data_IF_626045411860
#
_entry.id   IF_626045411860
#
_cell.length_a   1.000
_cell.length_b   1.000
_cell.length_c   1.000
_cell.angle_alpha   90.00
_cell.angle_beta   90.00
_cell.angle_gamma   90.00
#
_symmetry.space_group_name_H-M   'P 1'
#
loop_
_entity.id
_entity.type
_entity.pdbx_description
1 polymer ?
#
# COMPACT_ATOMS: atom_id res chain seq x y z
N UNK A 1 -16.93 -24.63 -20.64
CA UNK A 1 -18.51 -24.10 -20.76
C UNK A 1 -18.72 -23.33 -21.83
N UNK A 2 -20.06 -23.67 -22.29
CA UNK A 2 -20.24 -22.57 -23.58
C UNK A 2 -20.71 -21.50 -23.10
N UNK A 3 -20.90 -20.00 -23.23
CA UNK A 3 -21.36 -19.27 -23.37
C UNK A 3 -22.88 -18.95 -22.51
N UNK A 4 -23.45 -20.08 -23.12
CA UNK A 4 -24.99 -20.49 -22.75
C UNK A 4 -25.41 -20.82 -21.84
N UNK A 5 -24.51 -21.68 -21.13
CA UNK A 5 -24.80 -22.26 -19.65
C UNK A 5 -23.74 -21.46 -18.55
N UNK A 6 -23.50 -20.45 -18.97
CA UNK A 6 -22.81 -19.40 -17.59
C UNK A 6 -24.06 -18.78 -17.06
N UNK A 7 -24.10 -18.87 -16.11
CA UNK A 7 -24.78 -17.45 -15.19
C UNK A 7 -24.88 -15.95 -15.37
N UNK A 8 -25.91 -15.31 -15.92
CA UNK A 8 -25.87 -14.18 -16.54
C UNK A 8 -24.21 -13.53 -16.18
N UNK A 9 -24.67 -12.79 -14.92
CA UNK A 9 -23.27 -12.31 -14.57
C UNK A 9 -21.75 -12.60 -15.61
N UNK A 10 -21.95 -13.83 -15.49
CA UNK A 10 -20.54 -14.29 -16.00
C UNK A 10 -20.44 -14.77 -17.27
N UNK A 11 -21.36 -14.74 -18.38
CA UNK A 11 -21.74 -14.23 -19.81
C UNK A 11 -20.79 -13.50 -20.19
N UNK A 12 -19.73 -13.97 -21.03
CA UNK A 12 -18.75 -13.21 -21.72
C UNK A 12 -17.56 -12.95 -20.69
N UNK A 13 -17.65 -13.57 -19.44
CA UNK A 13 -16.51 -13.76 -18.51
C UNK A 13 -15.74 -14.59 -19.18
N UNK A 14 -14.40 -13.90 -19.53
CA UNK A 14 -12.91 -15.00 -20.07
C UNK A 14 -12.46 -15.72 -18.77
N UNK A 15 -12.22 -15.66 -17.34
CA UNK A 15 -11.88 -16.03 -16.54
C UNK A 15 -13.02 -17.64 -16.06
N UNK A 16 -14.43 -17.15 -16.40
CA UNK A 16 -15.64 -18.00 -16.05
C UNK A 16 -15.53 -19.11 -17.44
N UNK A 17 -15.32 -18.84 -18.68
CA UNK A 17 -14.76 -19.61 -19.48
C UNK A 17 -13.50 -20.52 -19.63
N UNK A 18 -12.46 -20.00 -19.01
CA UNK A 18 -11.60 -20.59 -18.84
C UNK A 18 -11.55 -21.43 -17.71
N UNK A 19 -11.73 -21.07 -16.35
CA UNK A 19 -11.59 -21.84 -15.30
C UNK A 19 -12.65 -22.08 -14.94
N UNK A 20 -14.07 -21.89 -15.43
CA UNK A 20 -15.23 -22.76 -15.32
C UNK A 20 -16.18 -22.38 -13.60
N UNK A 21 -16.47 -23.46 -13.16
CA UNK A 21 -16.99 -23.62 -11.59
C UNK A 21 -16.49 -23.44 -11.01
N UNK A 22 -15.48 -23.45 -10.80
CA UNK A 22 -14.27 -23.28 -9.45
C UNK A 22 -14.38 -21.80 -9.56
N UNK A 23 -14.27 -20.95 -10.04
CA UNK A 23 -13.94 -19.50 -10.47
C UNK A 23 -15.20 -18.90 -10.13
N UNK A 24 -16.07 -19.61 -10.74
CA UNK A 24 -17.70 -19.28 -10.74
C UNK A 24 -18.39 -18.80 -8.95
N UNK A 25 -18.04 -20.15 -8.55
CA UNK A 25 -17.76 -20.70 -6.73
C UNK A 25 -17.05 -19.29 -6.38
N UNK A 26 -16.13 -19.30 -6.82
CA UNK A 26 -15.44 -17.81 -5.63
C UNK A 26 -15.68 -16.56 -5.60
N UNK A 27 -16.11 -16.66 -7.04
CA UNK A 27 -16.37 -14.80 -6.98
C UNK A 27 -18.18 -14.99 -6.42
N UNK A 28 -19.10 -15.96 -6.79
CA UNK A 28 -20.49 -15.84 -5.85
C UNK A 28 -20.18 -15.69 -4.68
N UNK A 29 -19.31 -16.33 -3.98
CA UNK A 29 -18.85 -16.00 -2.71
C UNK A 29 -18.46 -14.71 -2.59
N UNK A 30 -17.31 -13.78 -3.25
CA UNK A 30 -17.20 -12.70 -3.18
C UNK A 30 -18.89 -11.61 -2.76
N UNK A 31 -19.72 -12.19 -4.10
CA UNK A 31 -21.31 -11.60 -3.82
C UNK A 31 -21.97 -11.41 -3.08
N UNK A 32 -21.93 -12.79 -2.34
CA UNK A 32 -23.06 -13.28 -1.01
C UNK A 32 -21.75 -12.45 0.38
N UNK A 33 -20.99 -12.22 0.18
CA UNK A 33 -19.97 -11.48 1.12
C UNK A 33 -20.34 -9.73 0.96
N UNK A 34 -20.44 -9.34 -0.07
CA UNK A 34 -20.71 -7.98 -0.37
C UNK A 34 -21.81 -7.55 -0.19
N UNK A 35 -23.17 -8.66 -0.45
CA UNK A 35 -24.56 -8.17 -0.23
C UNK A 35 -25.29 -8.82 1.08
N UNK A 36 -25.19 -9.69 1.43
CA UNK A 36 -25.52 -10.59 2.74
C UNK A 36 -24.88 -10.44 3.98
N UNK A 37 -23.43 -10.44 4.20
CA UNK A 37 -22.67 -10.73 5.62
C UNK A 37 -22.58 -9.07 6.33
N UNK A 38 -22.62 -9.86 7.43
CA UNK A 38 -22.28 -8.25 8.66
C UNK A 38 -21.11 -9.21 9.23
N UNK A 39 -19.76 -8.53 9.49
CA UNK A 39 -18.87 -8.59 9.96
C UNK A 39 -18.60 -8.13 12.03
N UNK A 40 -19.55 -6.92 11.55
CA UNK A 40 -19.50 -6.27 12.77
C UNK A 40 -18.40 -4.82 12.28
N UNK A 41 -18.20 -3.89 13.07
CA UNK A 41 -17.54 -2.48 12.75
C UNK A 41 -16.02 -2.88 13.38
N UNK A 42 -15.54 -3.95 14.03
CA UNK A 42 -14.30 -4.26 14.64
C UNK A 42 -13.90 -5.41 13.87
N UNK A 43 -14.72 -5.88 12.86
CA UNK A 43 -14.06 -7.10 12.32
C UNK A 43 -13.74 -7.41 10.72
N UNK A 44 -12.99 -7.99 10.44
CA UNK A 44 -12.93 -7.50 8.80
C UNK A 44 -12.86 -9.23 8.13
N UNK A 45 -13.34 -9.50 7.00
CA UNK A 45 -13.35 -10.89 6.91
C UNK A 45 -11.82 -10.35 5.62
N UNK A 46 -10.78 -11.24 5.51
CA UNK A 46 -10.04 -11.36 4.61
C UNK A 46 -9.96 -11.99 3.75
N UNK A 47 -10.45 -11.73 2.46
CA UNK A 47 -10.21 -12.89 1.18
C UNK A 47 -8.95 -12.86 0.42
N UNK A 48 -8.56 -14.25 0.49
CA UNK A 48 -6.97 -14.56 -0.18
C UNK A 48 -7.48 -14.95 -1.32
N UNK A 49 -8.40 -14.56 -2.47
CA UNK A 49 -8.05 -14.46 -4.03
C UNK A 49 -6.77 -14.34 -4.48
N UNK A 50 -6.49 -15.18 -5.52
CA UNK A 50 -5.58 -15.08 -6.19
C UNK A 50 -5.55 -14.03 -7.01
N UNK A 51 -4.47 -13.47 -7.01
CA UNK A 51 -3.87 -11.86 -8.07
C UNK A 51 -4.53 -12.47 -9.49
N UNK A 52 -4.71 -11.71 -10.15
CA UNK A 52 -5.33 -11.40 -11.62
C UNK A 52 -6.38 -12.01 -11.75
N UNK A 53 -7.35 -12.40 -11.10
CA UNK A 53 -8.52 -13.02 -10.95
C UNK A 53 -9.85 -12.04 -11.23
N UNK A 54 -9.31 -11.32 -11.43
CA UNK A 54 -10.25 -9.91 -12.27
C UNK A 54 -11.49 -9.69 -10.69
N UNK A 55 -10.84 -9.99 -9.41
CA UNK A 55 -11.68 -9.68 -8.08
C UNK A 55 -12.10 -8.21 -8.59
N UNK A 56 -11.53 -6.79 -8.20
CA UNK A 56 -11.98 -5.99 -8.12
C UNK A 56 -12.75 -5.54 -9.07
N UNK A 57 -12.67 -5.46 -10.65
CA UNK A 57 -13.69 -5.77 -11.50
C UNK A 57 -14.90 -6.97 -11.46
N UNK A 58 -14.94 -7.58 -10.73
CA UNK A 58 -16.08 -8.42 -10.54
C UNK A 58 -16.72 -7.75 -9.83
N UNK A 59 -16.43 -7.13 -8.19
CA UNK A 59 -16.95 -6.19 -7.48
C UNK A 59 -17.57 -5.47 -7.97
N UNK A 60 -17.45 -4.46 -9.18
CA UNK A 60 -17.82 -3.48 -9.94
C UNK A 60 -19.38 -4.17 -10.62
N UNK A 61 -19.03 -5.49 -10.76
CA UNK A 61 -20.11 -6.11 -11.66
C UNK A 61 -21.32 -6.25 -10.40
N UNK A 62 -20.70 -6.85 -9.47
CA UNK A 62 -22.11 -7.18 -8.30
C UNK A 62 -22.72 -5.48 -7.98
N UNK A 63 -21.54 -4.52 -7.50
CA UNK A 63 -22.35 -3.57 -7.08
C UNK A 63 -23.37 -2.82 -8.54
N UNK A 64 -22.56 -3.03 -9.85
CA UNK A 64 -24.02 -2.73 -10.38
C UNK A 64 -25.14 -3.36 -10.84
N UNK A 65 -25.22 -4.82 -10.61
CA UNK A 65 -26.29 -5.17 -10.37
C UNK A 65 -27.15 -4.88 -9.08
N UNK A 66 -26.37 -4.88 -7.80
CA UNK A 66 -27.65 -4.68 -6.80
C UNK A 66 -27.82 -3.09 -6.58
N UNK A 67 -26.71 -2.35 -7.12
CA UNK A 67 -27.50 -0.77 -7.14
C UNK A 67 -28.80 -0.64 -8.23
N UNK A 68 -28.98 -1.50 -9.39
CA UNK A 68 -30.32 -1.80 -10.54
C UNK A 68 -31.27 -2.13 -8.49
N UNK A 69 -31.06 -2.80 -8.11
CA UNK A 69 -32.35 -3.52 -7.12
C UNK A 69 -32.90 -2.45 -6.33
N UNK A 70 -33.98 -2.14 -6.31
CA UNK A 70 -34.72 -0.98 -5.69
C UNK A 70 -34.48 -1.24 -4.06
N UNK A 71 -34.24 -3.27 -3.38
CA UNK A 71 -34.83 -3.25 -2.73
C UNK A 71 -32.94 -3.46 -1.92
N UNK A 72 -32.25 -3.09 -2.43
CA UNK A 72 -30.69 -3.10 -2.17
C UNK A 72 -30.73 -1.65 -1.42
N UNK A 73 -30.64 -1.70 -0.05
CA UNK A 73 -30.46 -0.74 0.66
C UNK A 73 -29.11 0.06 1.21
N UNK A 74 -28.38 -0.88 0.68
CA UNK A 74 -27.09 -0.72 1.16
C UNK A 74 -25.54 0.12 0.69
N UNK A 75 -25.18 1.23 1.19
CA UNK A 75 -24.21 1.86 0.53
C UNK A 75 -22.89 1.66 1.11
N UNK A 76 -21.95 1.85 -0.21
CA UNK A 76 -20.67 1.23 0.00
C UNK A 76 -19.19 2.24 0.08
N UNK A 77 -18.60 2.24 0.93
CA UNK A 77 -17.42 2.82 0.81
C UNK A 77 -16.32 1.54 0.33
N UNK A 78 -15.50 1.81 -0.63
CA UNK A 78 -14.38 1.30 -1.66
C UNK A 78 -13.12 2.32 -1.25
N UNK A 79 -11.69 0.94 -0.59
CA UNK A 79 -10.71 1.63 -0.60
C UNK A 79 -9.42 1.16 -1.50
N UNK A 80 -9.18 1.68 -2.73
CA UNK A 80 -8.23 2.07 -3.55
C UNK A 80 -6.97 2.14 -3.28
N UNK A 81 -5.74 1.62 -4.00
CA UNK A 81 -4.36 2.09 -3.78
C UNK A 81 -4.25 3.28 -4.90
N UNK A 82 -4.29 3.33 -5.90
CA UNK A 82 -4.25 4.14 -7.00
C UNK A 82 -5.67 4.75 -7.87
N UNK A 83 -4.85 6.33 -7.78
CA UNK A 83 -5.78 7.38 -8.54
C UNK A 83 -6.89 6.63 -9.64
N UNK A 84 -5.92 6.06 -10.54
CA UNK A 84 -6.47 5.50 -11.87
C UNK A 84 -6.98 4.53 -12.19
N UNK A 85 -7.29 3.46 -10.72
CA UNK A 85 -8.27 2.68 -10.40
C UNK A 85 -9.55 2.87 -10.13
N UNK A 86 -9.79 4.34 -9.17
CA UNK A 86 -10.68 4.85 -8.73
C UNK A 86 -11.45 5.32 -9.78
N UNK A 87 -10.72 6.23 -10.49
CA UNK A 87 -11.69 7.29 -11.55
C UNK A 87 -11.80 6.24 -12.95
N UNK A 88 -11.24 5.51 -13.19
CA UNK A 88 -11.84 3.55 -14.03
C UNK A 88 -13.02 3.02 -13.35
N UNK A 89 -13.24 2.88 -12.24
CA UNK A 89 -14.37 2.30 -11.23
C UNK A 89 -15.58 3.29 -10.83
N UNK A 90 -15.23 4.94 -11.35
CA UNK A 90 -16.27 5.64 -11.05
C UNK A 90 -16.61 6.05 -12.70
N UNK A 91 -16.40 6.03 -13.65
CA UNK A 91 -16.28 5.84 -14.78
C UNK A 91 -17.56 4.74 -15.47
N UNK A 92 -16.70 3.37 -15.21
CA UNK A 92 -17.38 2.10 -15.14
C UNK A 92 -18.66 1.95 -14.37
N UNK A 93 -19.00 2.53 -13.42
CA UNK A 93 -20.80 2.26 -12.68
C UNK A 93 -21.47 3.98 -12.71
N UNK A 94 -20.78 5.01 -13.67
CA UNK A 94 -21.79 6.06 -13.65
C UNK A 94 -22.18 5.60 -14.95
N UNK A 95 -21.85 5.00 -15.71
CA UNK A 95 -21.87 4.67 -17.36
C UNK A 95 -23.17 3.56 -17.47
N UNK A 96 -23.53 3.05 -16.05
CA UNK A 96 -24.45 2.04 -16.26
C UNK A 96 -25.72 2.24 -15.70
N UNK A 97 -25.76 3.40 -14.93
CA UNK A 97 -27.02 3.84 -14.48
C UNK A 97 -27.23 4.86 -13.87
N UNK A 98 -28.59 5.79 -12.88
CA UNK A 98 -28.41 6.68 -12.41
C UNK A 98 -28.63 6.55 -11.02
N UNK A 99 -27.28 6.43 -10.38
CA UNK A 99 -27.11 6.06 -8.93
C UNK A 99 -25.53 7.31 -8.88
N UNK A 100 -25.76 7.50 -7.48
CA UNK A 100 -24.56 8.58 -7.10
C UNK A 100 -23.19 7.73 -6.72
N UNK A 101 -22.10 7.46 -7.26
CA UNK A 101 -21.09 7.22 -7.73
C UNK A 101 -19.98 8.27 -7.51
N UNK A 102 -19.48 8.27 -6.61
CA UNK A 102 -18.00 9.42 -5.93
C UNK A 102 -16.89 9.21 -5.73
N UNK A 103 -15.68 9.14 -6.55
CA UNK A 103 -14.03 8.72 -6.14
C UNK A 103 -13.33 10.06 -5.38
N UNK A 104 -13.27 10.06 -4.20
CA UNK A 104 -12.69 10.85 -3.16
C UNK A 104 -10.94 10.59 -3.35
N UNK A 105 -9.85 11.86 -4.11
CA UNK A 105 -8.91 11.54 -4.13
C UNK A 105 -8.02 13.04 -3.70
N UNK A 106 -6.78 13.16 -3.24
CA UNK A 106 -6.15 14.37 -2.61
C UNK A 106 -6.66 15.73 -3.79
N UNK A 107 -6.80 15.16 -5.07
CA UNK A 107 -6.94 16.10 -6.03
C UNK A 107 -8.09 16.94 -5.81
N UNK A 108 -9.04 16.28 -5.87
CA UNK A 108 -10.95 16.88 -5.00
C UNK A 108 -11.08 17.37 -3.83
N UNK A 109 -10.95 16.52 -3.27
CA UNK A 109 -10.76 16.79 -1.50
C UNK A 109 -11.04 18.19 -1.16
N UNK A 110 -9.34 18.50 -1.06
CA UNK A 110 -9.14 19.99 -0.58
C UNK A 110 -9.95 20.97 -0.95
N UNK A 111 -10.20 21.13 -2.81
CA UNK A 111 -10.62 21.71 -3.42
C UNK A 111 -12.37 22.18 -3.12
N UNK A 112 -13.22 21.29 -3.30
CA UNK A 112 -14.32 21.02 -3.43
C UNK A 112 -15.03 20.37 -2.61
N UNK A 113 -14.79 18.80 -2.15
CA UNK A 113 -15.43 18.28 -1.29
C UNK A 113 -15.66 18.24 0.28
N UNK A 114 -14.15 19.09 0.44
CA UNK A 114 -14.32 19.38 2.15
C UNK A 114 -14.85 20.67 2.15
N UNK A 115 -15.83 21.36 1.48
CA UNK A 115 -16.75 22.25 1.88
C UNK A 115 -18.15 21.63 1.66
N UNK A 116 -18.31 20.30 1.09
CA UNK A 116 -18.97 20.17 0.86
C UNK A 116 -19.50 18.50 1.84
N UNK A 117 -18.46 17.94 2.94
CA UNK A 117 -18.75 17.04 3.18
C UNK A 117 -19.82 15.97 3.46
N UNK A 118 -21.09 17.01 4.05
CA UNK A 118 -22.21 16.41 4.37
C UNK A 118 -22.81 15.63 3.48
N UNK A 119 -22.47 16.14 2.09
CA UNK A 119 -23.29 15.64 0.52
C UNK A 119 -22.68 14.38 0.76
N UNK A 120 -21.58 13.72 1.25
CA UNK A 120 -20.77 12.35 0.80
C UNK A 120 -21.76 11.47 1.75
N UNK A 121 -22.94 11.78 2.36
CA UNK A 121 -23.82 10.85 3.25
C UNK A 121 -24.40 10.10 2.44
N UNK A 122 -25.24 11.27 0.92
CA UNK A 122 -26.08 10.61 0.19
C UNK A 122 -25.49 9.77 -1.06
N UNK A 123 -23.96 9.66 -1.05
CA UNK A 123 -23.26 8.88 -2.07
C UNK A 123 -24.04 7.67 -2.06
N UNK A 124 -24.20 6.72 -2.97
CA UNK A 124 -24.37 5.23 -2.88
C UNK A 124 -22.80 4.48 -2.93
N UNK A 125 -21.99 4.99 -3.69
CA UNK A 125 -20.77 4.20 -3.85
C UNK A 125 -20.40 5.00 -3.55
N UNK A 126 -18.51 5.59 -2.75
CA UNK A 126 -17.85 6.03 -2.77
C UNK A 126 -16.91 5.23 -2.71
N UNK A 127 -15.92 5.52 -3.54
CA UNK A 127 -14.13 5.30 -3.96
C UNK A 127 -12.92 6.90 -2.93
N UNK A 128 -12.12 6.06 -2.00
CA UNK A 128 -11.39 6.38 -1.62
C UNK A 128 -10.06 5.84 -2.16
N UNK A 129 -8.78 6.53 -1.53
CA UNK A 129 -7.46 6.25 -1.50
C UNK A 129 -7.14 5.30 -0.40
N UNK A 130 -6.50 4.94 -0.31
CA UNK A 130 -5.30 4.47 1.11
C UNK A 130 -5.08 4.94 1.59
N UNK A 131 -4.15 6.70 1.12
CA UNK A 131 -4.25 7.75 1.57
C UNK A 131 -5.13 8.18 2.23
N UNK A 132 -6.44 8.27 2.08
CA UNK A 132 -7.52 9.23 2.48
C UNK A 132 -7.96 8.67 4.02
N UNK A 133 -7.74 7.00 4.13
CA UNK A 133 -8.40 5.60 4.79
C UNK A 133 -7.32 6.14 5.96
N UNK A 134 -6.41 6.13 5.74
CA UNK A 134 -5.16 6.65 6.91
C UNK A 134 -5.38 7.83 7.21
N UNK A 135 -5.68 8.77 6.37
CA UNK A 135 -6.36 10.40 7.23
C UNK A 135 -7.19 10.49 7.82
N UNK A 136 -7.89 9.15 7.42
CA UNK A 136 -9.45 9.35 8.41
C UNK A 136 -9.57 8.59 9.31
N UNK A 137 -8.13 8.24 10.14
CA UNK A 137 -7.87 7.19 11.23
C UNK A 137 -6.91 8.16 12.39
N UNK A 138 -7.12 9.61 11.85
CA UNK A 138 -6.70 10.79 12.48
C UNK A 138 -7.48 12.45 12.95
N UNK A 139 -8.86 11.69 12.02
CA UNK A 139 -9.99 12.52 12.31
C UNK A 139 -11.29 12.23 12.40
N UNK A 140 -11.76 11.65 13.22
CA UNK A 140 -12.81 10.97 13.42
C UNK A 140 -13.72 11.74 13.20
N UNK A 141 -14.45 13.29 13.08
CA UNK A 141 -14.98 14.20 12.87
C UNK A 141 -15.41 14.30 11.37
N UNK A 142 -14.10 14.20 10.57
CA UNK A 142 -14.31 13.82 8.87
C UNK A 142 -14.41 12.54 8.47
N UNK A 143 -14.30 11.64 9.88
CA UNK A 143 -14.81 10.03 8.95
C UNK A 143 -15.68 9.87 9.10
N UNK A 144 -16.17 10.65 10.02
CA UNK A 144 -18.09 10.64 10.13
C UNK A 144 -19.08 10.69 8.66
N UNK A 145 -18.34 11.73 7.49
CA UNK A 145 -19.09 12.20 6.45
C UNK A 145 -18.88 10.71 5.81
N UNK A 146 -17.91 10.08 5.66
CA UNK A 146 -17.17 8.90 4.55
C UNK A 146 -18.29 7.77 5.38
N UNK A 147 -18.58 7.58 6.67
CA UNK A 147 -19.03 6.39 7.13
C UNK A 147 -20.60 6.23 7.46
N UNK A 148 -20.80 7.68 7.85
CA UNK A 148 -22.60 7.59 8.24
C UNK A 148 -23.00 6.90 7.14
N UNK A 149 -24.33 6.58 6.86
CA UNK A 149 -25.05 5.61 6.12
C UNK A 149 -24.41 4.58 5.39
N UNK A 150 -23.41 4.36 5.64
CA UNK A 150 -22.99 3.64 4.88
C UNK A 150 -22.45 1.81 5.14
N UNK A 151 -22.75 0.89 4.96
CA UNK A 151 -22.89 -0.41 5.53
C UNK A 151 -21.75 -0.89 5.47
N UNK A 152 -21.22 -0.87 3.78
CA UNK A 152 -20.14 -1.96 3.31
C UNK A 152 -18.81 -1.50 2.69
N UNK A 153 -17.67 -1.96 3.99
CA UNK A 153 -16.25 -1.17 3.61
C UNK A 153 -16.06 -2.47 2.47
N UNK A 154 -15.08 -1.60 1.68
CA UNK A 154 -14.22 -3.13 0.91
C UNK A 154 -13.24 -2.16 0.65
N UNK A 155 -11.72 -2.96 1.33
CA UNK A 155 -10.54 -2.30 1.24
C UNK A 155 -10.14 -3.30 0.09
N UNK A 156 -9.42 -2.94 -1.25
CA UNK A 156 -8.42 -3.69 -2.47
C UNK A 156 -7.14 -2.97 -1.77
N UNK A 157 -6.59 -4.68 -1.58
CA UNK A 157 -4.69 -4.70 -1.31
C UNK A 157 -5.15 -3.92 0.24
N UNK A 158 -3.72 -4.85 0.71
CA UNK A 158 -3.58 -4.27 2.68
C UNK A 158 -3.06 -2.88 2.52
N UNK A 159 -3.67 -2.74 3.43
CA UNK A 159 -3.25 -0.87 3.83
C UNK A 159 -2.00 -0.99 4.63
N UNK A 160 -1.04 -0.28 4.26
CA UNK A 160 0.08 -0.14 5.15
C UNK A 160 0.58 0.92 5.63
N UNK A 161 0.37 1.15 6.78
CA UNK A 161 -0.01 2.46 7.64
C UNK A 161 1.59 3.23 7.59
N UNK A 162 1.81 4.46 7.67
CA UNK A 162 3.12 4.82 7.71
C UNK A 162 3.74 4.61 9.29
N UNK A 163 5.33 4.10 8.48
CA UNK A 163 5.98 4.07 9.94
C UNK A 163 7.20 5.33 10.11
N UNK A 164 7.20 6.05 11.28
CA UNK A 164 8.06 6.60 11.80
C UNK A 164 9.36 6.36 12.49
N UNK A 165 10.38 6.50 11.35
CA UNK A 165 11.80 5.90 11.61
C UNK A 165 12.57 7.18 12.12
N UNK A 166 12.74 7.85 13.56
CA UNK A 166 13.77 8.20 13.63
C UNK A 166 15.36 7.90 14.25
N UNK A 167 16.22 8.09 13.22
CA UNK A 167 17.57 8.50 13.71
C UNK A 167 18.82 9.00 13.63
N UNK A 168 20.37 9.24 13.37
CA UNK A 168 21.44 10.21 12.93
C UNK A 168 21.00 10.94 11.86
N UNK A 169 20.57 10.58 10.63
CA UNK A 169 20.22 10.60 9.55
C UNK A 169 19.22 11.92 9.69
N UNK A 170 18.56 11.66 10.45
CA UNK A 170 17.06 12.55 9.68
C UNK A 170 17.15 13.54 10.85
N UNK A 171 17.36 13.60 12.15
CA UNK A 171 18.30 14.38 13.17
C UNK A 171 18.77 15.53 12.06
N UNK A 172 20.66 14.85 12.47
CA UNK A 172 21.24 16.23 11.28
C UNK A 172 20.40 16.70 10.23
N UNK A 173 19.82 15.87 9.35
CA UNK A 173 19.10 16.30 8.27
C UNK A 173 17.83 17.64 8.84
N UNK A 174 16.96 17.52 9.86
CA UNK A 174 15.88 18.42 10.30
C UNK A 174 16.76 19.29 10.93
N UNK A 175 17.95 19.14 11.82
CA UNK A 175 18.36 20.53 12.46
C UNK A 175 18.96 21.31 11.07
N UNK A 176 19.26 21.03 10.32
CA UNK A 176 20.04 21.67 9.25
C UNK A 176 19.19 22.84 8.42
N UNK A 177 17.94 22.44 8.56
CA UNK A 177 16.96 23.22 7.84
C UNK A 177 16.42 24.65 9.19
N UNK A 178 16.93 25.09 10.16
CA UNK A 178 16.94 24.90 11.29
C UNK A 178 17.67 26.54 11.84
N UNK A 179 17.69 27.54 11.75
CA UNK A 179 18.56 28.57 12.57
C UNK A 179 19.26 28.42 14.03
N UNK A 180 20.07 28.72 14.11
CA UNK A 180 20.71 28.77 15.72
C UNK A 180 19.55 28.95 16.79
N UNK A 181 18.89 29.56 17.26
CA UNK A 181 17.60 29.44 18.00
C UNK A 181 16.87 28.53 17.88
N UNK A 182 16.21 27.88 16.70
CA UNK A 182 15.52 26.89 16.71
C UNK A 182 16.44 25.38 16.98
N UNK A 183 17.75 25.41 16.61
CA UNK A 183 18.33 24.24 17.37
C UNK A 183 18.47 23.56 18.21
N UNK A 184 18.90 25.01 18.94
CA UNK A 184 18.81 24.40 20.49
C UNK A 184 17.31 23.87 21.29
N UNK A 185 16.36 24.70 21.28
CA UNK A 185 14.91 23.89 21.40
C UNK A 185 14.93 22.48 20.45
N UNK A 186 14.75 22.35 19.46
CA UNK A 186 15.04 20.98 18.62
C UNK A 186 16.14 20.12 18.90
N UNK A 187 17.25 20.07 19.53
CA UNK A 187 18.38 19.48 20.37
C UNK A 187 18.06 18.97 21.20
N UNK A 188 17.45 19.78 22.28
CA UNK A 188 16.49 19.81 23.22
C UNK A 188 15.20 18.61 23.09
N UNK A 189 14.71 18.58 22.24
CA UNK A 189 13.23 17.83 21.84
C UNK A 189 13.92 16.39 21.52
N UNK A 190 15.52 16.62 20.76
CA UNK A 190 15.23 15.38 20.35
C UNK A 190 16.83 13.94 21.43
N UNK A 191 17.28 14.68 22.35
CA UNK A 191 17.97 14.34 23.62
C UNK A 191 17.23 12.79 23.63
N UNK A 192 16.56 12.61 24.40
CA UNK A 192 15.93 11.27 25.06
C UNK A 192 15.70 10.46 23.91
N UNK A 193 15.57 10.36 22.38
CA UNK A 193 15.47 9.68 21.43
C UNK A 193 17.27 9.51 20.76
N UNK A 194 18.24 10.52 21.04
CA UNK A 194 19.37 10.33 20.92
C UNK A 194 20.00 9.32 22.14
N UNK A 195 19.52 9.70 23.05
CA UNK A 195 20.39 8.64 24.58
C UNK A 195 19.83 7.57 23.84
N UNK A 196 18.57 7.34 23.67
CA UNK A 196 18.34 5.83 23.05
C UNK A 196 19.27 4.94 22.05
N UNK A 197 19.63 6.14 21.32
CA UNK A 197 20.31 5.47 20.22
C UNK A 197 21.38 5.37 20.05
N UNK A 198 22.53 6.40 21.06
CA UNK A 198 23.50 5.59 21.77
C UNK A 198 23.68 4.87 22.88
N UNK A 199 22.53 4.33 23.76
CA UNK A 199 22.62 3.07 24.53
C UNK A 199 22.79 2.20 23.23
N UNK A 200 21.98 1.85 22.49
CA UNK A 200 22.06 0.41 21.91
C UNK A 200 23.36 0.63 20.66
N UNK A 201 23.87 1.57 19.78
CA UNK A 201 24.64 1.79 18.91
C UNK A 201 25.54 0.38 19.13
N UNK A 202 25.94 -0.18 19.56
CA UNK A 202 27.28 -1.51 19.42
C UNK A 202 26.09 -2.90 18.78
N UNK A 203 24.71 -2.54 19.41
CA UNK A 203 23.63 -3.95 18.88
C UNK A 203 22.79 -4.04 17.80
N UNK A 204 23.69 -4.05 16.88
CA UNK A 204 23.37 -3.92 15.42
C UNK A 204 22.21 -5.16 15.15
N UNK A 205 22.17 -6.15 15.41
CA UNK A 205 21.63 -7.95 15.15
C UNK A 205 20.81 -8.00 15.96
N UNK A 206 20.05 -6.93 17.03
CA UNK A 206 19.53 -6.89 17.99
C UNK A 206 18.15 -5.71 17.91
N UNK A 207 16.73 -6.15 18.69
CA UNK A 207 15.99 -5.30 18.72
C UNK A 207 15.60 -5.20 20.07
N UNK A 208 15.29 -3.51 20.55
CA UNK A 208 15.09 -3.38 22.19
C UNK A 208 13.38 -2.67 21.33
N UNK A 209 12.75 -2.71 22.89
CA UNK A 209 11.53 -1.55 23.23
C UNK A 209 12.28 -0.16 23.27
N UNK A 210 11.40 0.33 22.79
CA UNK A 210 12.09 2.06 23.40
C UNK A 210 10.54 2.79 23.89
N UNK A 211 11.08 3.52 24.80
CA UNK A 211 9.87 3.90 25.52
C UNK A 211 10.45 5.71 25.68
N UNK A 212 10.81 6.21 24.96
CA UNK A 212 11.22 7.72 24.74
C UNK A 212 10.33 8.32 26.09
N UNK A 213 10.52 9.51 26.82
CA UNK A 213 10.03 10.11 27.86
C UNK A 213 10.21 11.59 27.56
N UNK A 214 9.19 12.45 27.15
CA UNK A 214 9.62 13.98 27.27
C UNK A 214 8.32 14.96 27.80
N UNK A 215 8.45 16.02 28.25
CA UNK A 215 7.28 17.12 28.83
C UNK A 215 7.07 17.13 27.67
N UNK A 216 5.13 17.12 27.82
CA UNK A 216 4.67 17.18 26.41
C UNK A 216 4.43 19.02 26.44
N UNK A 217 4.82 19.63 27.04
CA UNK A 217 4.90 21.26 27.08
C UNK A 217 5.90 21.39 25.91
N UNK A 218 6.82 20.65 26.29
CA UNK A 218 8.64 20.90 25.18
C UNK A 218 8.04 20.71 24.15
N UNK A 219 7.29 19.41 23.69
CA UNK A 219 6.98 19.10 22.41
C UNK A 219 6.02 20.32 21.48
N UNK A 220 4.77 20.71 22.45
CA UNK A 220 4.19 21.97 22.19
C UNK A 220 5.03 22.95 21.94
N UNK A 221 5.53 23.65 22.63
CA UNK A 221 6.41 24.71 22.43
C UNK A 221 7.78 24.36 21.35
N UNK A 222 7.88 24.08 20.93
CA UNK A 222 8.82 23.14 19.93
C UNK A 222 7.80 23.31 18.68
N UNK A 223 6.92 22.70 18.11
CA UNK A 223 5.77 22.78 17.20
C UNK A 223 5.63 24.06 16.93
N UNK A 224 4.95 25.07 18.28
CA UNK A 224 4.09 26.14 18.20
C UNK A 224 5.82 27.08 17.71
N UNK A 225 6.78 26.70 18.13
CA UNK A 225 7.74 27.82 17.22
C UNK A 225 7.88 27.63 15.83
N UNK A 226 8.07 26.13 15.69
CA UNK A 226 8.54 25.56 14.11
C UNK A 226 7.74 26.20 13.31
N UNK A 227 6.19 26.52 13.61
CA UNK A 227 4.81 26.68 13.19
C UNK A 227 4.61 28.40 12.70
N UNK A 228 5.40 29.03 13.91
CA UNK A 228 5.90 30.45 13.71
C UNK A 228 6.80 31.01 12.52
N UNK A 229 7.94 29.95 12.62
CA UNK A 229 9.04 30.25 11.82
C UNK A 229 8.76 28.89 10.42
N UNK A 230 7.95 29.09 10.10
CA UNK A 230 7.69 27.91 8.83
C UNK A 230 8.17 28.63 7.57
N UNK A 231 7.51 29.86 7.55
CA UNK A 231 8.34 30.39 5.79
C UNK A 231 9.38 30.80 6.10
N UNK A 232 10.44 30.31 7.18
CA UNK A 232 11.81 30.36 7.06
C UNK A 232 12.76 29.13 6.99
N UNK A 233 12.13 27.87 6.67
CA UNK A 233 12.50 26.83 6.93
C UNK A 233 12.27 26.45 4.64
N UNK A 234 13.94 26.23 4.28
CA UNK A 234 13.81 25.44 2.64
C UNK A 234 12.46 25.12 2.48
N UNK A 235 12.21 25.13 1.60
CA UNK A 235 10.88 24.63 0.41
C UNK A 235 11.05 23.26 0.39
N UNK A 236 12.30 22.63 -0.02
CA UNK A 236 12.48 21.54 -0.10
C UNK A 236 12.78 20.71 0.90
N UNK A 237 12.80 21.23 2.22
CA UNK A 237 13.22 20.22 3.99
C UNK A 237 12.15 20.58 4.83
N UNK A 238 11.15 21.12 3.97
CA UNK A 238 9.43 21.30 4.41
C UNK A 238 9.06 19.73 4.96
N UNK A 239 9.03 19.11 4.17
CA UNK A 239 8.51 17.66 3.58
C UNK A 239 9.00 16.36 4.74
N UNK A 240 10.73 16.83 4.89
CA UNK A 240 10.89 15.86 5.96
C UNK A 240 11.02 16.99 7.67
N UNK A 241 11.02 17.94 7.94
CA UNK A 241 10.11 19.06 8.80
C UNK A 241 9.11 18.11 9.13
N UNK A 242 8.29 18.31 8.02
CA UNK A 242 6.88 17.83 8.74
C UNK A 242 6.44 16.68 9.02
N UNK A 243 7.58 15.60 8.41
CA UNK A 243 7.88 14.76 8.81
C UNK A 243 8.15 13.85 9.96
N UNK A 244 9.05 14.84 10.47
CA UNK A 244 9.77 15.08 12.12
C UNK A 244 8.73 15.21 12.91
N UNK A 245 7.77 16.01 13.08
CA UNK A 245 7.15 17.56 13.56
C UNK A 245 6.11 16.04 14.08
N UNK A 246 5.42 15.36 12.85
CA UNK A 246 4.41 13.92 13.17
C UNK A 246 5.11 12.85 13.74
N UNK A 247 6.23 12.59 13.21
CA UNK A 247 7.10 11.69 14.08
C UNK A 247 7.54 11.99 15.51
N UNK A 248 7.23 13.03 16.34
CA UNK A 248 7.04 13.16 17.77
C UNK A 248 5.94 12.80 18.04
N UNK A 249 4.31 12.64 17.83
CA UNK A 249 3.70 12.00 18.40
C UNK A 249 4.08 10.39 18.67
N UNK A 250 4.58 10.06 17.78
CA UNK A 250 4.96 8.43 17.33
C UNK A 250 5.87 8.02 18.66
N UNK A 251 7.30 8.90 18.35
CA UNK A 251 8.17 8.52 19.33
C UNK A 251 8.11 8.51 20.97
N UNK A 252 7.37 9.52 20.77
CA UNK A 252 6.51 9.76 22.22
C UNK A 252 5.50 9.52 23.25
N UNK A 253 4.80 9.13 22.17
CA UNK A 253 3.07 8.52 22.33
C UNK A 253 3.04 7.05 22.16
N UNK A 254 4.21 6.20 22.16
CA UNK A 254 3.83 4.76 21.98
C UNK A 254 5.60 3.98 22.04
N UNK A 255 5.08 2.70 22.41
CA UNK A 255 6.30 2.28 22.43
C UNK A 255 6.86 1.57 20.80
N UNK A 256 8.04 2.31 20.89
CA UNK A 256 8.88 2.08 19.53
C UNK A 256 9.75 1.27 19.47
N UNK A 257 10.38 0.67 18.33
CA UNK A 257 11.13 -0.37 18.15
C UNK A 257 12.30 -0.24 17.69
N UNK A 258 13.84 -0.12 18.42
CA UNK A 258 15.37 0.12 18.09
C UNK A 258 15.62 -1.30 17.46
N UNK A 259 16.12 -0.90 16.13
CA UNK A 259 17.28 -2.00 15.48
C UNK A 259 18.32 -0.99 14.66
N UNK A 260 19.69 -1.17 14.78
CA UNK A 260 20.90 -0.88 13.98
C UNK A 260 20.88 0.89 13.46
N UNK A 261 20.38 1.68 14.75
CA UNK A 261 20.35 2.61 14.72
C UNK A 261 18.92 3.75 14.62
N UNK A 262 18.33 2.48 14.21
CA UNK A 262 16.57 3.47 13.86
C UNK A 262 15.76 3.25 15.03
N UNK A 263 15.16 3.87 15.63
CA UNK A 263 13.71 4.10 16.33
C UNK A 263 12.82 3.87 15.38
N UNK A 264 11.93 3.05 15.10
CA UNK A 264 10.88 2.97 14.60
C UNK A 264 9.56 2.86 15.28
N UNK A 265 8.60 3.47 14.92
CA UNK A 265 7.05 3.35 15.53
C UNK A 265 6.11 3.68 15.07
N UNK A 266 5.42 3.65 15.31
CA UNK A 266 3.40 4.03 14.07
C UNK A 266 2.44 4.51 15.06
N UNK A 267 2.03 5.62 14.50
CA UNK A 267 0.82 6.51 15.05
C UNK A 267 -0.31 5.32 15.57
N UNK A 268 -0.33 5.64 17.32
CA UNK A 268 -1.36 5.26 18.12
C UNK A 268 -2.80 4.97 17.64
N UNK A 269 -2.77 6.06 16.79
CA UNK A 269 -4.58 6.36 16.34
C UNK A 269 -4.67 5.22 14.79
N UNK A 270 -3.88 5.12 14.12
CA UNK A 270 -3.48 4.55 12.74
C UNK A 270 -3.80 3.08 13.03
N UNK A 271 -5.31 2.57 12.54
CA UNK A 271 -5.72 1.34 13.04
C UNK A 271 -7.01 0.88 11.90
N UNK A 272 -7.60 0.07 11.56
CA UNK A 272 -8.30 -0.44 10.67
C UNK A 272 -9.69 -0.14 11.46
N UNK A 273 -10.48 1.23 10.98
CA UNK A 273 -11.92 1.44 11.34
C UNK A 273 -13.12 0.80 10.43
N UNK A 274 -13.98 0.01 10.93
CA UNK A 274 -15.01 -0.51 9.75
C UNK A 274 -16.31 0.23 9.76
N UNK A 275 -16.98 -0.51 9.28
CA UNK A 275 -19.08 -0.33 9.33
C UNK A 275 -19.12 -1.92 9.38
N UNK A 276 -20.49 -1.99 9.30
CA UNK A 276 -21.04 -3.45 9.19
C UNK A 276 -20.81 -4.54 8.93
N UNK A 277 -20.30 -4.31 7.43
CA UNK A 277 -19.74 -5.37 6.80
C UNK A 277 -18.42 -4.96 6.51
N UNK A 278 -17.27 -5.55 6.41
CA UNK A 278 -15.78 -5.33 6.20
C UNK A 278 -15.17 -6.06 5.37
N UNK A 279 -14.17 -6.01 4.09
CA UNK A 279 -13.87 -6.96 3.41
C UNK A 279 -12.34 -6.62 2.96
N UNK A 280 -11.82 -7.10 3.59
CA UNK A 280 -10.07 -7.14 2.43
C UNK A 280 -10.26 -7.92 1.58
N UNK A 281 -10.02 -7.59 0.32
CA UNK A 281 -9.31 -8.27 -0.91
C UNK A 281 -7.76 -8.35 -0.87
N UNK A 282 -7.01 -9.35 -0.59
CA UNK A 282 -5.70 -9.12 -0.16
C UNK A 282 -5.20 -10.63 -0.65
N UNK A 283 -4.77 -11.19 -1.66
CA UNK A 283 -4.10 -12.00 -2.41
C UNK A 283 -2.80 -12.56 -1.62
N UNK A 284 -1.80 -11.61 -0.95
CA UNK A 284 -0.80 -12.25 0.02
C UNK A 284 -1.42 -12.02 1.30
N UNK A 285 -2.66 -12.13 1.85
CA UNK A 285 -3.10 -12.81 2.92
C UNK A 285 -2.90 -14.03 3.61
N UNK A 286 -2.92 -14.95 2.78
CA UNK A 286 -2.38 -16.48 3.45
C UNK A 286 -0.40 -16.69 3.75
N UNK A 287 -0.10 -15.57 3.00
CA UNK A 287 1.59 -15.48 3.20
C UNK A 287 1.84 -14.84 4.11
N UNK A 288 1.16 -13.40 4.38
CA UNK A 288 1.44 -12.70 5.01
C UNK A 288 1.37 -12.75 6.51
N UNK A 289 2.03 -12.76 7.71
CA UNK A 289 1.32 -13.23 8.74
C UNK A 289 0.36 -12.24 9.51
N UNK A 290 0.60 -10.88 9.17
CA UNK A 290 0.31 -9.63 10.00
C UNK A 290 -1.27 -9.84 10.52
N UNK A 291 -2.25 -10.58 9.63
CA UNK A 291 -3.41 -10.87 9.47
C UNK A 291 -3.75 -11.84 10.47
N UNK A 292 -2.86 -13.03 10.75
CA UNK A 292 -2.65 -13.98 11.98
C UNK A 292 -2.28 -13.32 13.72
N UNK A 293 -2.11 -12.33 13.50
CA UNK A 293 -1.79 -11.22 14.65
C UNK A 293 -2.98 -10.79 15.79
N UNK A 294 -4.48 -10.48 14.96
CA UNK A 294 -5.39 -10.58 15.52
C UNK A 294 -6.25 -11.33 14.71
N UNK A 295 -7.00 -12.58 15.11
CA UNK A 295 -7.72 -13.45 14.67
C UNK A 295 -8.97 -13.16 15.03
N UNK A 296 -9.21 -12.36 15.79
CA UNK A 296 -10.77 -11.99 16.15
C UNK A 296 -11.36 -10.90 15.50
N UNK A 297 -10.40 -9.69 14.74
CA UNK A 297 -10.31 -9.02 14.33
C UNK A 297 -10.26 -9.39 12.68
N UNK A 298 -9.43 -9.94 12.26
CA UNK A 298 -8.91 -10.95 10.77
C UNK A 298 -9.52 -11.82 11.01
N UNK A 299 -10.38 -12.35 10.24
CA UNK A 299 -10.57 -12.95 9.87
C UNK A 299 -10.59 -13.63 8.48
N UNK A 300 -9.42 -14.86 7.77
CA UNK A 300 -8.86 -14.79 6.75
C UNK A 300 -9.31 -16.54 5.90
N UNK A 301 -10.28 -15.90 5.50
CA UNK A 301 -11.18 -16.92 4.27
C UNK A 301 -10.44 -17.42 3.50
N UNK A 302 -9.58 -19.04 3.27
CA UNK A 302 -8.82 -19.18 2.02
C UNK A 302 -9.87 -19.63 1.06
N UNK A 303 -9.22 -19.04 0.25
CA UNK A 303 -10.08 -19.16 -1.48
C UNK A 303 -9.83 -20.59 -2.23
N UNK A 304 -8.07 -20.61 -1.17
CA UNK A 304 -7.29 -21.33 -2.70
C UNK A 304 -6.92 -21.02 -4.22
N UNK A 305 -6.16 -21.86 -4.95
CA UNK A 305 -5.63 -21.54 -6.01
C UNK A 305 -6.78 -21.77 -7.28
N UNK A 306 -7.21 -21.38 -8.23
CA UNK A 306 -7.55 -21.03 -9.85
C UNK A 306 -6.89 -21.28 -10.53
N UNK A 307 -6.01 -20.31 -10.64
CA UNK A 307 -4.79 -20.83 -12.04
C UNK A 307 -3.95 -21.64 -11.95
N UNK A 308 -3.53 -22.69 -13.04
CA UNK A 308 -2.99 -23.21 -13.42
C UNK A 308 -1.54 -22.68 -13.58
N UNK A 309 -0.48 -23.05 -12.22
CA UNK A 309 1.01 -22.45 -12.71
C UNK A 309 1.87 -24.01 -12.81
N UNK A 310 1.19 -25.24 -13.09
CA UNK A 310 2.06 -26.53 -13.62
C UNK A 310 3.40 -25.95 -14.89
N UNK A 311 3.27 -25.12 -15.63
CA UNK A 311 4.46 -24.67 -16.44
C UNK A 311 5.01 -23.50 -15.91
N UNK A 312 4.18 -22.81 -14.80
CA UNK A 312 5.55 -21.99 -14.41
C UNK A 312 7.35 -22.42 -14.12
N UNK A 313 8.14 -21.96 -14.29
CA UNK A 313 9.31 -22.24 -13.56
C UNK A 313 9.92 -21.02 -12.75
N UNK A 314 10.36 -21.88 -11.73
CA UNK A 314 11.50 -20.70 -11.04
C UNK A 314 12.68 -21.10 -11.16
N UNK A 315 13.81 -20.14 -12.11
CA UNK A 315 15.06 -20.55 -11.45
C UNK A 315 15.87 -19.62 -11.08
N UNK A 316 16.49 -20.17 -9.72
CA UNK A 316 16.78 -19.10 -8.46
C UNK A 316 18.50 -19.17 -9.33
N UNK A 317 18.78 -17.95 -9.06
CA UNK A 317 20.62 -17.67 -9.26
C UNK A 317 21.03 -17.33 -8.11
N UNK A 318 22.27 -18.28 -7.75
CA UNK A 318 22.69 -18.02 -6.09
C UNK A 318 23.91 -16.85 -6.25
N UNK A 319 23.09 -15.89 -5.77
CA UNK A 319 23.98 -14.44 -5.74
C UNK A 319 23.74 -13.85 -4.25
N UNK A 320 24.18 -13.12 -4.14
CA UNK A 320 24.77 -12.32 -2.72
C UNK A 320 23.66 -10.58 -2.82
N UNK A 321 22.11 -10.37 -3.28
CA UNK A 321 21.39 -9.32 -3.86
C UNK A 321 21.55 -8.59 -2.73
N UNK A 322 21.75 -8.54 -1.75
CA UNK A 322 21.84 -7.39 -0.70
C UNK A 322 21.83 -5.58 -1.00
N UNK A 323 21.54 -4.71 -0.79
CA UNK A 323 21.82 -3.33 -1.16
C UNK A 323 23.31 -3.52 -1.18
N UNK A 324 23.74 -3.64 -0.17
CA UNK A 324 25.65 -3.74 0.35
C UNK A 324 26.23 -4.23 -0.99
N UNK A 325 26.05 -5.64 -1.29
CA UNK A 325 26.36 -6.35 -1.92
C UNK A 325 26.37 -5.79 -3.62
N UNK A 326 25.33 -5.83 -3.76
CA UNK A 326 25.18 -5.38 -5.06
C UNK A 326 25.73 -3.74 -5.40
N UNK A 327 25.57 -3.16 -4.57
CA UNK A 327 26.67 -1.86 -4.65
C UNK A 327 28.14 -2.13 -5.25
N UNK A 328 28.32 -3.10 -4.15
CA UNK A 328 30.01 -3.23 -4.48
C UNK A 328 30.36 -4.32 -5.48
N UNK A 329 29.34 -4.42 -6.19
CA UNK A 329 29.53 -6.11 -7.23
C UNK A 329 28.83 -5.07 -8.60
N UNK A 330 28.60 -3.70 -8.59
CA UNK A 330 27.64 -3.62 -9.15
C UNK A 330 28.16 -3.31 -10.52
N UNK A 331 29.24 -3.06 -11.31
CA UNK A 331 30.05 -3.05 -12.25
C UNK A 331 30.12 -4.69 -12.52
N UNK A 332 30.48 -5.37 -12.24
CA UNK A 332 30.19 -6.65 -12.70
C UNK A 332 28.71 -7.19 -12.97
N UNK A 333 27.71 -7.11 -11.94
CA UNK A 333 26.63 -7.69 -11.79
C UNK A 333 25.64 -7.33 -12.91
N UNK A 334 25.74 -6.30 -12.96
CA UNK A 334 24.49 -5.42 -14.38
C UNK A 334 24.33 -5.33 -15.28
N UNK A 335 26.02 -5.61 -15.72
CA UNK A 335 26.45 -6.23 -17.14
C UNK A 335 25.91 -7.56 -17.38
N UNK A 336 26.38 -8.42 -16.32
CA UNK A 336 25.94 -10.19 -16.30
C UNK A 336 25.03 -10.41 -16.39
N UNK A 337 23.75 -9.15 -15.94
CA UNK A 337 22.33 -9.83 -15.94
C UNK A 337 21.97 -9.16 -17.14
N UNK A 338 22.03 -8.22 -17.73
CA UNK A 338 21.68 -7.47 -19.13
C UNK A 338 22.30 -8.62 -19.79
N UNK A 339 23.24 -9.33 -20.19
CA UNK A 339 23.50 -10.56 -20.95
C UNK A 339 22.93 -11.60 -21.07
N UNK A 340 22.74 -12.01 -19.93
CA UNK A 340 21.87 -13.06 -19.55
C UNK A 340 20.45 -12.94 -20.02
N UNK A 341 19.89 -11.68 -19.81
CA UNK A 341 18.75 -11.31 -20.17
C UNK A 341 18.71 -11.34 -22.06
N UNK A 342 19.76 -10.45 -22.73
CA UNK A 342 20.25 -10.40 -24.31
C UNK A 342 19.84 -12.04 -24.65
N UNK A 343 21.13 -13.20 -24.02
CA UNK A 343 20.50 -14.63 -24.42
C UNK A 343 19.78 -15.12 -24.24
N UNK A 344 18.85 -14.43 -23.39
CA UNK A 344 17.58 -15.51 -23.52
C UNK A 344 15.99 -14.90 -23.82
N UNK A 345 16.06 -13.31 -23.90
CA UNK A 345 14.87 -13.18 -24.40
C UNK A 345 15.18 -13.13 -26.01
N UNK A 346 14.06 -14.11 -26.48
CA UNK A 346 13.33 -13.81 -27.40
C UNK A 346 12.65 -12.72 -28.12
N UNK A 347 12.21 -12.18 -29.61
CA UNK A 347 11.83 -10.72 -30.25
C UNK A 347 10.40 -10.72 -30.02
N UNK A 348 9.70 -11.99 -29.51
CA UNK A 348 8.05 -11.97 -29.55
C UNK A 348 7.70 -11.85 -27.89
N UNK A 349 8.73 -12.44 -26.39
CA UNK A 349 8.67 -12.35 -25.79
C UNK A 349 8.61 -11.45 -24.76
N UNK A 350 7.96 -10.80 -24.03
CA UNK A 350 8.01 -9.47 -22.92
C UNK A 350 8.44 -10.08 -21.45
N UNK A 351 9.26 -9.51 -21.09
CA UNK A 351 10.04 -9.21 -19.89
C UNK A 351 9.85 -7.91 -18.75
N UNK A 352 9.26 -8.82 -17.81
CA UNK A 352 9.11 -8.13 -16.56
C UNK A 352 10.33 -7.33 -15.69
N UNK A 353 10.65 -6.75 -15.09
CA UNK A 353 12.01 -6.91 -14.30
C UNK A 353 12.09 -6.25 -13.02
N UNK A 354 12.06 -6.48 -11.91
CA UNK A 354 11.60 -6.01 -10.65
C UNK A 354 13.16 -6.08 -9.78
N UNK A 355 12.88 -4.97 -9.65
CA UNK A 355 14.46 -4.40 -8.74
C UNK A 355 14.19 -3.18 -7.54
N UNK A 356 15.35 -2.67 -6.86
CA UNK A 356 15.35 -1.51 -6.18
C UNK A 356 15.45 -0.65 -7.00
N UNK A 357 14.45 0.70 -6.47
CA UNK A 357 13.62 1.90 -7.93
C UNK A 357 15.10 2.70 -7.27
N UNK A 358 16.33 2.70 -7.03
CA UNK A 358 17.76 2.96 -7.28
C UNK A 358 18.72 2.46 -8.06
N UNK A 359 18.08 1.32 -8.59
CA UNK A 359 19.28 0.36 -9.71
C UNK A 359 18.23 0.54 -10.99
N UNK A 360 16.87 0.68 -10.97
CA UNK A 360 16.05 0.84 -12.42
C UNK A 360 16.78 1.58 -13.34
N UNK A 361 16.92 2.72 -13.09
CA UNK A 361 17.75 3.46 -14.02
C UNK A 361 19.10 3.27 -14.98
N UNK A 362 19.74 2.71 -13.78
CA UNK A 362 20.92 1.78 -13.90
C UNK A 362 21.04 0.67 -15.02
N UNK A 363 19.83 -0.12 -14.56
CA UNK A 363 19.43 -1.69 -15.59
C UNK A 363 18.99 -1.07 -16.82
N UNK A 364 18.47 0.05 -16.92
CA UNK A 364 18.19 0.47 -17.96
C UNK A 364 19.45 0.77 -19.29
N UNK A 365 20.00 1.41 -18.67
CA UNK A 365 21.49 1.97 -19.52
C UNK A 365 22.29 0.65 -19.80
N UNK A 366 22.57 -0.25 -18.94
CA UNK A 366 23.27 -1.54 -19.20
C UNK A 366 22.18 -2.42 -20.45
N UNK A 367 21.03 -2.63 -20.46
CA UNK A 367 20.31 -3.50 -21.55
C UNK A 367 20.42 -2.64 -22.60
N UNK A 368 20.50 -1.69 -22.80
CA UNK A 368 20.56 -0.64 -23.83
C UNK A 368 22.04 -0.74 -24.51
N UNK A 369 22.89 -1.15 -23.78
CA UNK A 369 24.33 -1.27 -23.92
C UNK A 369 24.36 -2.87 -24.56
N UNK A 370 23.47 -3.24 -24.16
CA UNK A 370 23.27 -4.62 -25.25
C UNK A 370 22.40 -5.26 -26.16
N UNK A 371 21.78 -3.63 -26.20
CA UNK A 371 20.95 -3.60 -27.37
C UNK A 371 19.41 -3.99 -27.32
N UNK A 372 19.10 -4.11 -26.14
CA UNK A 372 17.73 -3.96 -25.88
C UNK A 372 17.27 -2.66 -25.19
N UNK A 373 16.68 -1.88 -26.72
CA UNK A 373 16.17 -0.77 -26.26
C UNK A 373 14.66 -0.41 -26.31
N UNK A 374 13.74 -1.15 -26.83
CA UNK A 374 12.36 -1.15 -26.15
C UNK A 374 12.09 -1.24 -24.58
N UNK A 375 12.33 -0.42 -23.83
CA UNK A 375 12.60 -0.58 -22.51
C UNK A 375 11.53 0.47 -22.38
N UNK A 376 10.57 0.27 -21.23
CA UNK A 376 10.02 1.21 -20.33
C UNK A 376 10.23 1.16 -18.74
N UNK A 377 10.80 2.35 -18.28
CA UNK A 377 11.15 2.48 -16.90
C UNK A 377 9.76 3.03 -16.24
N UNK A 378 9.13 1.90 -15.93
CA UNK A 378 7.74 2.01 -15.33
C UNK A 378 7.78 3.11 -13.83
N UNK A 379 7.12 4.41 -14.17
CA UNK A 379 6.87 4.95 -13.14
C UNK A 379 5.52 5.31 -12.47
N UNK A 380 4.96 5.97 -12.10
CA UNK A 380 3.64 6.36 -10.92
C UNK A 380 2.58 6.62 -12.49
N UNK A 381 3.17 7.18 -12.88
CA UNK A 381 2.01 7.95 -14.17
C UNK A 381 2.18 8.02 -15.52
N UNK A 382 2.75 7.17 -15.36
CA UNK A 382 3.77 6.32 -17.04
C UNK A 382 2.93 5.16 -17.19
N UNK A 383 1.54 5.08 -18.52
CA UNK A 383 1.32 3.98 -18.60
C UNK A 383 1.87 2.97 -19.33
N UNK A 384 1.56 1.43 -19.47
CA UNK A 384 2.76 0.60 -20.39
C UNK A 384 1.64 0.77 -21.61
N UNK A 385 2.96 0.78 -22.97
CA UNK A 385 2.14 1.27 -24.02
C UNK A 385 2.99 -0.28 -25.09
N UNK A 386 3.41 -1.40 -24.81
CA UNK A 386 3.59 -2.54 -25.71
C UNK A 386 4.69 -2.82 -25.79
N UNK A 387 5.53 -2.10 -24.83
CA UNK A 387 6.84 -2.66 -24.59
C UNK A 387 7.72 -3.85 -24.38
N UNK A 388 8.72 -4.11 -25.08
CA UNK A 388 8.97 -5.55 -25.18
C UNK A 388 9.54 -5.76 -23.14
N UNK A 389 10.28 -4.89 -23.10
CA UNK A 389 10.95 -4.60 -21.28
C UNK A 389 9.91 -3.62 -20.44
N UNK A 390 10.02 -4.15 -19.38
CA UNK A 390 9.60 -3.64 -18.28
C UNK A 390 10.53 -3.37 -17.24
N UNK A 391 10.91 -2.09 -16.87
CA UNK A 391 12.01 -2.32 -15.49
C UNK A 391 10.22 -1.98 -14.53
N UNK A 392 10.60 -2.19 -13.25
CA UNK A 392 9.26 -1.47 -12.21
C UNK A 392 10.06 -1.97 -10.60
N UNK A 393 10.06 -1.67 -9.91
CA UNK A 393 10.21 -1.68 -8.78
C UNK A 393 9.57 -2.57 -7.60
N UNK A 394 10.15 -3.18 -6.47
CA UNK A 394 9.44 -3.04 -5.34
C UNK A 394 8.55 -1.94 -4.71
N UNK A 395 6.76 -2.35 -4.55
CA UNK A 395 6.00 -1.63 -3.58
C UNK A 395 5.52 -0.57 -5.22
N UNK A 396 5.87 -0.63 -6.00
CA UNK A 396 5.35 0.08 -7.54
C UNK A 396 4.34 -0.78 -8.21
N UNK A 397 4.31 -2.36 -7.67
CA UNK A 397 4.03 -3.42 -8.53
C UNK A 397 2.56 -4.25 -8.17
N UNK A 398 1.67 -3.59 -6.81
CA UNK A 398 0.93 -3.83 -6.21
C UNK A 398 -0.29 -3.21 -6.96
N UNK A 399 -0.88 -3.81 -7.37
CA UNK A 399 -2.57 -3.01 -8.18
C UNK A 399 -2.19 -2.78 -9.32
N UNK A 400 -1.49 -3.21 -10.33
CA UNK A 400 -1.70 -3.17 -11.88
C UNK A 400 -1.95 -4.44 -12.23
N UNK A 401 -2.59 -4.62 -13.14
CA UNK A 401 -3.11 -5.55 -14.29
C UNK A 401 -2.36 -5.72 -15.24
N UNK A 402 -1.18 -4.91 -16.11
CA UNK A 402 -0.49 -5.15 -17.27
C UNK A 402 0.73 -5.63 -17.12
N UNK A 403 0.85 -6.52 -15.42
CA UNK A 403 1.70 -7.97 -15.71
C UNK A 403 1.72 -9.26 -16.16
N UNK A 404 -0.12 -8.80 -16.34
CA UNK A 404 -0.42 -10.61 -17.12
C UNK A 404 -0.24 -10.63 -18.77
N UNK A 405 0.74 -9.55 -19.09
CA UNK A 405 1.22 -9.94 -20.48
C UNK A 405 2.49 -10.19 -20.46
N UNK A 406 3.19 -10.38 -19.55
CA UNK A 406 4.66 -10.66 -19.48
C UNK A 406 4.93 -12.06 -20.01
N UNK A 407 5.51 -12.90 -20.31
CA UNK A 407 5.96 -14.42 -20.17
C UNK A 407 7.06 -14.50 -19.38
N UNK A 408 7.86 -13.65 -19.29
CA UNK A 408 9.28 -13.66 -18.07
C UNK A 408 9.10 -12.90 -17.24
N UNK A 409 9.21 -13.16 -16.15
CA UNK A 409 9.63 -12.14 -14.96
C UNK A 409 10.95 -12.53 -14.15
N UNK A 410 12.10 -11.70 -13.78
CA UNK A 410 13.54 -11.37 -13.60
C UNK A 410 13.06 -10.58 -11.71
N UNK A 411 13.40 -11.37 -10.85
CA UNK A 411 13.51 -10.66 -9.66
C UNK A 411 14.73 -10.45 -9.34
N UNK A 412 15.45 -9.18 -9.49
CA UNK A 412 16.96 -8.28 -9.07
C UNK A 412 16.80 -7.90 -7.41
N UNK A 413 17.46 -8.07 -6.61
CA UNK A 413 17.72 -7.91 -5.20
C UNK A 413 16.65 -8.56 -4.52
N UNK A 414 16.86 -8.68 -3.16
CA UNK A 414 15.73 -9.68 -2.16
C UNK A 414 15.18 -7.69 -1.53
N UNK A 415 13.80 -8.06 -1.56
CA UNK A 415 13.23 -6.70 -0.61
C UNK A 415 13.42 -6.81 0.68
N UNK A 416 14.11 -6.50 1.09
CA UNK A 416 14.64 -6.81 2.74
C UNK A 416 14.08 -5.56 3.12
N UNK A 417 12.88 -5.50 4.06
CA UNK A 417 12.26 -4.68 4.86
C UNK A 417 13.41 -4.54 6.05
N UNK A 418 13.67 -3.42 6.92
CA UNK A 418 14.87 -3.25 8.22
C UNK A 418 13.56 -4.42 9.18
N UNK A 419 14.62 -4.85 9.92
CA UNK A 419 14.19 -6.24 11.31
C UNK A 419 13.00 -5.22 11.95
N UNK A 420 13.33 -3.75 12.20
CA UNK A 420 12.10 -3.27 13.29
C UNK A 420 11.04 -2.91 12.82
N UNK A 421 10.50 -3.22 10.94
CA UNK A 421 9.82 -2.24 10.54
C UNK A 421 8.56 -4.15 10.70
N UNK A 422 9.68 -5.24 10.43
CA UNK A 422 8.27 -5.91 10.55
C UNK A 422 7.56 -6.39 11.79
N UNK A 423 8.69 -6.01 13.28
CA UNK A 423 8.10 -5.87 14.34
C UNK A 423 7.00 -4.68 14.44
N UNK A 424 6.95 -3.52 14.14
CA UNK A 424 6.38 -2.51 13.71
C UNK A 424 4.71 -2.79 13.15
N UNK A 425 5.25 -3.74 12.24
CA UNK A 425 3.80 -3.90 11.44
C UNK A 425 3.16 -4.79 12.28
N UNK A 426 3.77 -6.28 12.55
CA UNK A 426 2.99 -7.09 13.96
C UNK A 426 2.41 -6.60 14.57
N UNK A 427 3.16 -5.23 15.63
CA UNK A 427 2.32 -4.57 16.71
C UNK A 427 1.35 -3.90 16.01
N UNK A 428 1.23 -2.90 14.88
CA UNK A 428 -0.27 -2.38 14.14
C UNK A 428 -0.88 -3.74 14.47
N UNK A 429 -1.07 -4.82 13.92
CA UNK A 429 -1.66 -5.77 13.69
C UNK A 429 -2.38 -6.62 14.96
N UNK A 430 -1.72 -6.92 15.55
CA UNK A 430 -1.60 -7.09 17.08
C UNK A 430 -2.28 -6.83 17.79
N UNK A 431 -2.89 -5.38 18.08
CA UNK A 431 -3.29 -4.17 18.65
C UNK A 431 -4.82 -4.46 19.08
N UNK A 432 -5.39 -4.91 20.20
CA UNK A 432 -6.68 -5.88 20.42
C UNK A 432 -7.63 -4.53 21.04
N UNK A 433 -7.11 -3.82 20.97
CA UNK A 433 -8.50 -2.48 22.25
C UNK A 433 -7.63 -2.90 23.33
N UNK A 434 -7.70 -1.75 24.22
CA UNK A 434 -7.67 -1.72 25.87
C UNK A 434 -9.60 -1.98 25.95
#
# INVERSE_FOLDING_TARGET
>A
MTNEELPILFRNDPYAKHYGDQYIKKMRYLEEVVTSYETGEDNFLVLNFEGGLGKSFHLLKVLNQYLSDPTWQRNVLVVKKFKAEIDKAVDYLSGQGQWSVLGITADNWTYEWARKAAQLQTIRVLFITHDRYMNLCLNDKERQYFTENRHVLVIDEKVIFPIYTFNNSLYNLVRGAFNRSIQEVFDCVCEPLRDWLDKFQDFKNQCYQVRAKIKPDIVTQFKSIVEANWSSIPKKMQEDVNYFLRGLDVWYGTVCVYNAGNISGVHPLHRHWGLANNLILDASASIDGVYKMNPRKFQIMNQGLVIDHEKCRFNVYKFNTSKSNIQRNEAELFPEIARKIKETLQPNEKLLIICHKNYAAKLRTHLSRVEIEDVLLHEKDVEYSGQQVVINWYGNIVGKNDYSKFQKCWLIGTPNLPFEQYLVHYQQYSFTGL
#
